data_IF_272496321826
#
_entry.id   IF_272496321826
#
_cell.length_a   1.000
_cell.length_b   1.000
_cell.length_c   1.000
_cell.angle_alpha   90.00
_cell.angle_beta   90.00
_cell.angle_gamma   90.00
#
_symmetry.space_group_name_H-M   'P 1'
#
loop_
_entity.id
_entity.type
_entity.pdbx_description
1 polymer ?
#
# COMPACT_ATOMS: atom_id res chain seq x y z
N UNK A 1 37.46 30.15 -46.01
CA UNK A 1 36.54 29.59 -46.30
C UNK A 1 36.70 28.32 -45.13
N UNK A 2 38.14 27.89 -44.87
CA UNK A 2 38.14 26.73 -43.57
C UNK A 2 37.40 27.15 -42.32
N UNK A 3 38.07 28.57 -41.94
CA UNK A 3 37.49 28.68 -40.47
C UNK A 3 36.18 28.81 -40.24
N UNK A 4 34.87 29.13 -40.76
CA UNK A 4 33.87 29.15 -40.53
C UNK A 4 33.14 27.63 -40.70
N UNK A 5 34.12 26.96 -41.65
CA UNK A 5 33.26 25.33 -41.69
C UNK A 5 33.92 25.03 -39.49
N UNK A 6 35.06 25.15 -39.68
CA UNK A 6 35.08 24.52 -38.11
C UNK A 6 34.73 24.94 -37.16
N UNK A 7 34.58 26.46 -36.99
CA UNK A 7 33.67 26.74 -36.07
C UNK A 7 32.07 26.22 -36.36
N UNK A 8 31.56 25.85 -37.06
CA UNK A 8 29.92 25.32 -37.39
C UNK A 8 30.04 24.14 -37.03
N UNK A 9 31.46 23.01 -36.97
CA UNK A 9 31.62 22.08 -36.97
C UNK A 9 31.58 21.65 -35.20
N UNK A 10 32.84 22.71 -34.58
CA UNK A 10 32.87 22.70 -32.95
C UNK A 10 31.54 23.02 -32.62
N UNK A 11 30.58 24.01 -32.71
CA UNK A 11 29.41 24.16 -32.19
C UNK A 11 28.53 23.13 -32.17
N UNK A 12 28.69 22.90 -33.12
CA UNK A 12 27.39 21.36 -33.35
C UNK A 12 27.58 19.96 -32.12
N UNK A 13 29.00 19.54 -32.00
CA UNK A 13 30.10 18.93 -31.03
C UNK A 13 29.68 19.07 -29.30
N UNK A 14 29.75 20.68 -29.30
CA UNK A 14 29.51 21.33 -28.06
C UNK A 14 27.92 21.29 -27.80
N UNK A 15 27.17 21.42 -28.71
CA UNK A 15 25.89 21.09 -28.32
C UNK A 15 25.04 20.27 -27.79
N UNK A 16 25.92 18.95 -28.79
CA UNK A 16 25.86 17.26 -28.44
C UNK A 16 26.55 17.01 -27.41
N UNK A 17 27.96 17.41 -26.73
CA UNK A 17 28.11 17.47 -25.47
C UNK A 17 27.44 17.66 -24.01
N UNK A 18 26.49 19.21 -24.64
CA UNK A 18 25.72 19.67 -23.79
C UNK A 18 24.43 19.04 -23.21
N UNK A 19 23.99 18.46 -24.48
CA UNK A 19 22.50 17.83 -23.99
C UNK A 19 22.42 16.27 -24.17
N UNK A 20 23.51 15.36 -24.40
CA UNK A 20 24.26 14.36 -23.48
C UNK A 20 24.44 14.54 -21.85
N UNK A 21 25.20 15.75 -21.95
CA UNK A 21 25.31 15.72 -20.07
C UNK A 21 23.95 16.25 -19.45
N UNK A 22 23.08 16.99 -20.11
CA UNK A 22 22.14 17.25 -19.19
C UNK A 22 20.96 16.04 -19.31
N UNK A 23 20.77 14.89 -20.26
CA UNK A 23 20.17 13.99 -20.52
C UNK A 23 20.56 13.01 -19.39
N UNK A 24 22.20 12.82 -18.95
CA UNK A 24 22.10 12.09 -18.00
C UNK A 24 22.57 12.75 -16.24
N UNK A 25 22.51 13.51 -15.99
CA UNK A 25 21.95 14.40 -14.83
C UNK A 25 20.49 14.10 -14.63
N UNK A 26 19.94 14.04 -15.52
CA UNK A 26 18.08 14.02 -15.43
C UNK A 26 17.55 12.96 -14.97
N UNK A 27 18.34 11.90 -16.05
CA UNK A 27 18.33 10.53 -15.94
C UNK A 27 18.84 10.20 -14.44
N UNK A 28 20.41 10.42 -14.06
CA UNK A 28 20.30 10.41 -12.48
C UNK A 28 19.32 10.45 -11.88
N UNK A 29 19.30 12.13 -11.58
CA UNK A 29 18.27 12.45 -10.66
C UNK A 29 16.65 11.50 -10.99
N UNK A 30 16.21 11.15 -12.17
CA UNK A 30 15.27 10.13 -12.36
C UNK A 30 15.71 8.83 -11.31
N UNK A 31 16.73 8.61 -11.62
CA UNK A 31 17.29 7.18 -10.93
C UNK A 31 16.97 7.63 -8.87
N UNK A 32 17.52 8.61 -8.53
CA UNK A 32 17.01 8.92 -7.25
C UNK A 32 16.18 8.97 -6.83
N UNK A 33 15.08 9.95 -7.46
CA UNK A 33 13.48 9.86 -6.98
C UNK A 33 12.70 8.49 -7.08
N UNK A 34 13.23 7.40 -8.24
CA UNK A 34 12.85 5.93 -8.16
C UNK A 34 13.30 5.48 -6.64
N UNK A 35 14.01 5.81 -5.79
CA UNK A 35 14.48 5.06 -5.01
C UNK A 35 14.52 5.48 -4.00
N UNK A 36 13.85 6.79 -3.81
CA UNK A 36 13.24 7.70 -2.46
C UNK A 36 12.16 6.88 -2.49
N UNK A 37 11.02 7.10 -3.72
CA UNK A 37 9.69 6.65 -3.56
C UNK A 37 9.28 5.11 -3.10
N UNK A 38 10.65 4.17 -3.86
CA UNK A 38 10.73 2.88 -3.50
C UNK A 38 10.92 2.85 -2.00
N UNK A 39 11.39 3.15 -1.29
CA UNK A 39 11.77 2.90 -0.13
C UNK A 39 10.72 3.37 0.57
N UNK A 40 10.18 4.63 0.54
CA UNK A 40 8.75 5.20 1.05
C UNK A 40 7.14 3.74 0.51
N UNK A 41 7.45 3.17 -0.46
CA UNK A 41 6.25 2.51 -1.00
C UNK A 41 6.82 0.81 0.33
N UNK A 42 8.26 0.77 0.85
CA UNK A 42 8.90 -0.32 1.42
C UNK A 42 8.15 -0.40 2.92
N UNK A 43 8.12 0.87 3.33
CA UNK A 43 7.74 1.68 4.27
C UNK A 43 6.12 0.99 4.93
N UNK A 44 5.34 1.85 3.68
CA UNK A 44 3.99 2.00 3.35
C UNK A 44 3.71 -0.26 3.59
N UNK A 45 4.06 -0.56 2.89
CA UNK A 45 3.83 -1.83 2.89
C UNK A 45 4.33 -2.50 3.76
N UNK A 46 5.12 -2.54 4.69
CA UNK A 46 5.70 -3.06 5.98
C UNK A 46 4.78 -2.56 6.81
N UNK A 47 4.15 -1.25 7.16
CA UNK A 47 2.68 -1.38 7.59
C UNK A 47 1.78 -1.59 7.68
N UNK A 48 1.24 -1.81 6.14
CA UNK A 48 0.09 -2.55 5.67
C UNK A 48 -0.20 -3.78 6.23
N UNK A 49 0.91 -4.61 6.28
CA UNK A 49 1.61 -6.01 6.97
C UNK A 49 1.16 -6.43 7.94
N UNK A 50 1.82 -5.37 8.59
CA UNK A 50 1.62 -5.00 10.19
C UNK A 50 0.37 -5.15 10.63
N UNK A 51 -0.43 -4.10 9.86
CA UNK A 51 -1.67 -3.92 10.55
C UNK A 51 -2.65 -5.29 10.20
N UNK A 52 -2.30 -6.18 8.77
CA UNK A 52 -2.92 -7.41 8.66
C UNK A 52 -2.99 -8.61 9.25
N UNK A 53 -1.77 -8.21 9.72
CA UNK A 53 -1.36 -9.32 10.89
C UNK A 53 -2.31 -9.10 12.65
N UNK A 54 -2.18 -7.70 12.65
CA UNK A 54 -3.00 -7.51 13.49
C UNK A 54 -4.40 -7.55 13.84
N UNK A 55 -4.87 -7.97 12.92
CA UNK A 55 -6.37 -7.92 11.75
C UNK A 55 -6.82 -9.43 12.22
N UNK A 56 -5.28 -10.20 11.61
CA UNK A 56 -5.85 -11.91 11.92
C UNK A 56 -5.98 -12.35 13.17
N UNK A 57 -4.77 -11.67 14.11
CA UNK A 57 -4.71 -12.61 15.18
C UNK A 57 -5.74 -11.73 16.05
N UNK A 58 -6.47 -10.89 16.21
CA UNK A 58 -7.81 -9.95 16.82
C UNK A 58 -8.91 -10.79 16.73
N UNK A 59 -9.09 -11.25 15.17
CA UNK A 59 -10.02 -11.65 14.26
C UNK A 59 -10.00 -13.41 15.11
N UNK A 60 -9.17 -13.83 15.43
CA UNK A 60 -8.64 -15.16 15.92
C UNK A 60 -8.73 -15.27 17.09
N UNK A 61 -8.43 -14.40 17.52
CA UNK A 61 -8.69 -14.31 18.96
C UNK A 61 -10.58 -14.23 19.50
N UNK A 62 -10.74 -13.16 18.90
CA UNK A 62 -12.59 -13.34 19.07
C UNK A 62 -12.65 -14.23 18.53
N UNK A 63 -12.61 -15.02 17.77
CA UNK A 63 -13.28 -16.45 17.20
C UNK A 63 -12.95 -17.38 18.68
N UNK A 64 -11.67 -17.42 19.08
CA UNK A 64 -11.46 -18.37 19.76
C UNK A 64 -12.39 -18.03 21.24
N UNK A 65 -12.23 -17.04 21.86
CA UNK A 65 -13.12 -16.29 23.08
C UNK A 65 -14.79 -16.72 22.43
N UNK A 66 -14.73 -16.39 21.57
CA UNK A 66 -16.83 -17.19 21.14
C UNK A 66 -17.20 -18.45 21.08
N UNK A 67 -16.02 -19.11 20.42
CA UNK A 67 -16.27 -20.63 20.97
C UNK A 67 -16.30 -21.18 22.42
N UNK A 68 -15.26 -20.15 23.25
CA UNK A 68 -15.30 -20.77 24.49
C UNK A 68 -16.59 -20.26 25.72
N UNK A 69 -16.83 -19.01 24.88
CA UNK A 69 -18.60 -18.63 25.21
C UNK A 69 -19.73 -19.89 24.83
N UNK A 70 -19.55 -20.36 24.03
CA UNK A 70 -20.65 -20.90 23.46
C UNK A 70 -20.48 -22.32 24.15
N UNK A 71 -19.18 -23.17 24.29
CA UNK A 71 -18.97 -24.25 25.14
C UNK A 71 -19.42 -23.93 27.07
N UNK A 72 -18.80 -23.27 27.74
CA UNK A 72 -19.14 -22.53 28.22
C UNK A 72 -20.65 -22.23 28.59
N UNK A 73 -21.22 -21.84 27.70
CA UNK A 73 -23.02 -21.68 27.77
C UNK A 73 -23.36 -22.85 27.85
N UNK A 74 -23.00 -23.98 27.07
CA UNK A 74 -24.02 -25.06 26.45
C UNK A 74 -23.71 -25.94 27.92
N UNK A 75 -22.46 -26.15 28.53
CA UNK A 75 -22.14 -26.58 29.81
C UNK A 75 -23.21 -26.09 31.00
N UNK A 76 -23.24 -24.66 30.89
CA UNK A 76 -24.77 -24.28 31.81
C UNK A 76 -25.88 -24.75 31.41
N UNK A 77 -26.29 -24.65 30.42
CA UNK A 77 -27.46 -24.93 30.15
C UNK A 77 -28.09 -26.76 30.83
N UNK A 78 -26.85 -27.79 29.87
CA UNK A 78 -26.50 -28.74 30.15
C UNK A 78 -26.85 -29.48 32.06
N UNK A 79 -25.91 -28.52 32.21
CA UNK A 79 -26.06 -28.51 34.13
C UNK A 79 -27.01 -27.99 35.05
N UNK A 80 -28.18 -27.03 34.25
CA UNK A 80 -29.02 -26.71 35.16
C UNK A 80 -30.40 -27.38 34.48
N UNK A 81 -30.29 -28.01 33.43
CA UNK A 81 -31.46 -29.21 33.04
C UNK A 81 -31.38 -30.08 33.84
N UNK A 82 -30.06 -30.77 34.38
CA UNK A 82 -29.71 -32.42 34.86
C UNK A 82 -29.65 -31.37 36.45
N UNK A 83 -30.00 -30.46 37.00
CA UNK A 83 -30.24 -30.37 38.32
C UNK A 83 -28.98 -30.33 38.85
N UNK A 84 -27.82 -29.92 38.20
CA UNK A 84 -26.52 -29.82 38.69
C UNK A 84 -26.27 -28.50 38.68
N UNK A 85 -27.04 -27.53 39.88
CA UNK A 85 -26.81 -26.02 40.45
C UNK A 85 -25.67 -25.77 40.92
N UNK A 86 -24.79 -26.75 41.42
CA UNK A 86 -23.39 -26.15 41.46
C UNK A 86 -22.27 -25.73 40.57
N UNK A 87 -22.43 -26.90 39.55
CA UNK A 87 -21.29 -26.75 37.95
C UNK A 87 -22.21 -25.71 37.02
N UNK A 88 -23.71 -25.69 37.41
CA UNK A 88 -24.13 -24.20 36.77
C UNK A 88 -23.58 -23.13 36.77
N UNK A 89 -23.14 -22.87 38.19
CA UNK A 89 -23.01 -21.42 38.82
C UNK A 89 -21.28 -21.41 38.50
N UNK A 90 -21.21 -22.82 38.26
CA UNK A 90 -19.11 -23.05 38.54
C UNK A 90 -19.39 -22.16 36.68
N UNK A 91 -19.77 -23.12 35.42
CA UNK A 91 -19.55 -22.46 34.13
C UNK A 91 -20.11 -20.74 34.04
N UNK A 92 -21.10 -20.53 35.11
CA UNK A 92 -21.61 -19.07 34.49
C UNK A 92 -20.16 -18.01 35.20
N UNK A 93 -19.57 -18.80 36.23
CA UNK A 93 -18.75 -18.02 37.10
C UNK A 93 -17.45 -17.48 35.61
N UNK A 94 -17.50 -18.54 34.62
CA UNK A 94 -16.64 -18.60 33.63
C UNK A 94 -16.96 -18.47 32.30
N UNK A 95 -18.07 -17.35 32.49
CA UNK A 95 -18.07 -16.53 31.17
C UNK A 95 -17.50 -15.56 31.17
N UNK A 96 -17.29 -15.03 29.76
CA UNK A 96 -16.84 -13.65 29.38
C UNK A 96 -17.29 -12.64 29.70
N UNK A 97 -16.58 -11.53 30.16
CA UNK A 97 -17.57 -9.85 30.48
C UNK A 97 -18.26 -9.42 29.71
N UNK A 98 -18.54 -10.01 28.29
CA UNK A 98 -19.41 -9.94 27.08
C UNK A 98 -20.30 -10.28 27.37
N UNK A 99 -20.39 -12.07 27.47
CA UNK A 99 -21.28 -12.86 27.76
C UNK A 99 -21.97 -12.61 29.14
N UNK A 100 -21.40 -12.04 30.09
CA UNK A 100 -22.23 -12.26 31.34
C UNK A 100 -23.24 -11.02 31.04
N UNK A 101 -22.41 -9.55 30.62
CA UNK A 101 -23.72 -8.79 29.90
C UNK A 101 -24.77 -8.65 29.15
N UNK A 102 -24.83 -9.83 28.29
CA UNK A 102 -26.28 -10.25 27.40
C UNK A 102 -26.62 -11.46 28.06
N UNK A 103 -26.11 -12.34 29.05
CA UNK A 103 -27.09 -13.31 30.15
C UNK A 103 -27.63 -12.86 31.29
N UNK A 104 -27.90 -11.73 31.76
CA UNK A 104 -28.50 -11.26 32.33
C UNK A 104 -29.54 -10.95 31.38
N UNK A 105 -29.50 -10.16 30.42
CA UNK A 105 -30.94 -9.58 29.59
C UNK A 105 -31.24 -11.31 29.28
N UNK A 106 -30.66 -12.02 28.69
CA UNK A 106 -31.48 -13.27 28.05
C UNK A 106 -32.20 -14.50 29.29
N UNK A 107 -31.83 -14.02 30.57
CA UNK A 107 -32.38 -14.74 31.73
C UNK A 107 -34.22 -13.72 31.73
N UNK A 108 -34.05 -13.16 31.50
CA UNK A 108 -34.96 -11.63 31.64
C UNK A 108 -36.16 -12.08 30.50
N UNK A 109 -36.16 -12.90 29.60
CA UNK A 109 -36.55 -13.43 28.66
C UNK A 109 -37.30 -14.86 28.88
N UNK A 110 -37.68 -15.06 29.84
CA UNK A 110 -37.62 -16.17 30.25
C UNK A 110 -37.18 -17.55 29.29
N UNK A 111 -35.69 -17.99 28.93
CA UNK A 111 -35.50 -18.92 28.18
C UNK A 111 -35.89 -19.79 28.41
N UNK A 112 -36.45 -20.40 29.71
CA UNK A 112 -36.76 -22.01 29.62
C UNK A 112 -38.47 -22.28 29.37
N UNK A 113 -38.97 -21.21 29.66
CA UNK A 113 -40.11 -21.14 29.42
C UNK A 113 -40.21 -20.56 27.66
N UNK A 114 -39.09 -20.48 26.89
CA UNK A 114 -40.09 -19.74 25.78
C UNK A 114 -38.78 -20.44 24.97
N UNK A 115 -39.06 -21.73 24.29
CA UNK A 115 -38.58 -22.49 22.88
C UNK A 115 -37.45 -21.24 21.63
N UNK A 116 -38.18 -20.70 21.71
CA UNK A 116 -38.28 -19.46 20.70
C UNK A 116 -36.94 -18.25 21.27
N UNK A 117 -36.55 -18.07 22.39
CA UNK A 117 -35.28 -17.46 22.91
C UNK A 117 -33.86 -17.33 22.01
N UNK A 118 -33.17 -16.53 21.93
CA UNK A 118 -32.42 -15.86 21.24
C UNK A 118 -31.24 -16.61 21.79
N UNK A 119 -30.26 -17.35 21.84
CA UNK A 119 -28.87 -17.54 22.94
C UNK A 119 -28.25 -16.59 23.00
N UNK A 120 -27.79 -16.24 23.81
CA UNK A 120 -26.90 -15.08 24.88
C UNK A 120 -25.56 -14.16 23.43
N UNK A 121 -25.08 -15.57 22.84
CA UNK A 121 -23.98 -15.46 22.24
C UNK A 121 -23.93 -15.16 20.44
N UNK A 122 -25.81 -15.25 20.25
CA UNK A 122 -26.11 -14.68 19.12
C UNK A 122 -27.36 -13.48 19.04
N UNK A 123 -27.31 -12.65 20.25
CA UNK A 123 -27.70 -11.21 21.14
C UNK A 123 -27.24 -10.39 20.04
N UNK A 124 -27.76 -9.26 19.41
CA UNK A 124 -26.89 -8.06 18.72
C UNK A 124 -25.94 -7.09 19.88
N UNK A 125 -26.11 -7.09 20.80
CA UNK A 125 -25.18 -6.86 22.16
C UNK A 125 -23.99 -7.21 22.30
N UNK A 126 -24.10 -8.85 21.83
CA UNK A 126 -22.85 -9.79 22.06
C UNK A 126 -21.66 -9.12 20.95
N UNK A 127 -21.04 -8.18 21.25
CA UNK A 127 -19.78 -7.70 20.72
C UNK A 127 -18.68 -7.80 21.70
N UNK A 128 -17.41 -8.72 20.75
CA UNK A 128 -16.44 -8.87 21.56
C UNK A 128 -15.00 -7.41 21.14
N UNK A 129 -14.80 -7.14 21.91
CA UNK A 129 -13.76 -6.01 22.24
C UNK A 129 -12.23 -6.28 21.28
N UNK A 130 -12.37 -7.44 21.09
CA UNK A 130 -11.43 -7.87 20.05
C UNK A 130 -11.49 -7.54 18.53
N UNK A 131 -13.19 -7.66 18.04
CA UNK A 131 -13.57 -7.36 16.91
C UNK A 131 -13.50 -5.84 16.16
N UNK A 132 -13.78 -5.04 17.48
CA UNK A 132 -13.65 -3.67 17.24
C UNK A 132 -12.10 -2.78 17.24
N UNK A 133 -10.99 -3.82 18.00
CA UNK A 133 -9.11 -3.78 17.41
C UNK A 133 -9.54 -4.09 15.93
N UNK A 134 -10.04 -5.72 15.88
CA UNK A 134 -9.49 -5.86 13.95
C UNK A 134 -10.44 -5.13 12.94
N UNK A 135 -11.02 -4.88 12.99
CA UNK A 135 -12.14 -3.85 12.54
C UNK A 135 -11.03 -2.48 12.14
N UNK A 136 -10.39 -1.71 13.02
CA UNK A 136 -9.74 -0.48 13.11
C UNK A 136 -8.14 -1.36 12.34
N UNK A 137 -7.59 -2.37 12.86
CA UNK A 137 -6.76 -2.74 11.79
C UNK A 137 -6.77 -3.23 10.87
N UNK A 138 -8.03 -3.51 10.39
CA UNK A 138 -8.35 -3.79 8.86
C UNK A 138 -8.14 -2.48 7.98
N UNK A 139 -8.94 -1.17 9.04
CA UNK A 139 -8.75 0.32 7.87
C UNK A 139 -7.64 0.53 7.63
N UNK A 140 -6.74 0.81 9.15
CA UNK A 140 -5.36 1.04 8.69
C UNK A 140 -4.97 0.29 7.38
N UNK A 141 -4.38 -0.90 7.44
CA UNK A 141 -4.46 -2.17 6.41
C UNK A 141 -4.51 -1.24 5.21
N UNK A 142 -5.77 -1.61 4.97
CA UNK A 142 -6.68 -0.79 3.45
C UNK A 142 -6.24 0.88 3.16
N UNK A 143 -6.35 1.49 3.88
CA UNK A 143 -5.59 2.54 4.38
C UNK A 143 -4.14 2.68 3.57
N UNK A 144 -2.83 1.88 3.88
CA UNK A 144 -1.79 1.63 4.07
C UNK A 144 -1.10 1.03 2.80
N UNK A 145 -2.13 0.26 2.49
CA UNK A 145 -1.93 -0.89 0.89
C UNK A 145 -2.34 0.02 0.01
N UNK A 146 -3.61 1.30 0.07
CA UNK A 146 -3.62 2.39 -1.02
C UNK A 146 -2.15 3.29 -1.14
N UNK A 147 -2.39 3.60 -0.36
CA UNK A 147 -1.07 4.68 -0.21
C UNK A 147 -0.02 4.30 -0.90
N UNK A 148 0.47 2.78 -0.60
CA UNK A 148 1.74 1.82 -1.15
C UNK A 148 1.44 1.57 -2.67
N UNK A 149 0.21 1.25 -2.95
CA UNK A 149 -0.08 1.14 -4.85
C UNK A 149 0.31 2.62 -5.29
N UNK A 150 -0.42 3.72 -4.29
CA UNK A 150 -0.44 5.44 -5.12
C UNK A 150 1.58 5.28 -5.36
N UNK A 151 2.13 5.18 -4.49
CA UNK A 151 3.49 5.26 -4.52
C UNK A 151 3.95 4.47 -5.74
N UNK A 152 3.49 3.12 -5.78
CA UNK A 152 4.64 2.49 -6.90
C UNK A 152 3.76 2.84 -7.86
N UNK A 153 2.77 3.34 -8.31
CA UNK A 153 2.56 3.94 -9.73
C UNK A 153 4.09 5.43 -9.54
N UNK A 154 3.81 5.73 -8.92
CA UNK A 154 4.97 7.15 -8.87
C UNK A 154 6.67 6.48 -9.14
N UNK A 155 6.81 5.24 -8.24
CA UNK A 155 8.00 4.61 -8.49
C UNK A 155 8.36 4.48 -10.39
N UNK A 156 7.09 3.93 -10.42
CA UNK A 156 7.43 3.19 -11.81
C UNK A 156 7.20 3.75 -13.01
N UNK A 157 6.87 5.30 -12.57
CA UNK A 157 6.75 6.31 -13.71
C UNK A 157 8.16 6.80 -13.80
N UNK A 158 8.80 7.05 -12.64
CA UNK A 158 10.18 7.48 -12.90
C UNK A 158 11.50 7.03 -13.45
N UNK A 159 10.91 5.29 -13.55
CA UNK A 159 12.12 4.04 -14.31
C UNK A 159 11.29 4.46 -15.73
N UNK A 160 9.90 4.96 -15.97
CA UNK A 160 9.80 5.22 -17.04
C UNK A 160 10.39 6.25 -18.04
N UNK A 161 10.21 7.25 -17.09
CA UNK A 161 11.28 8.51 -17.67
C UNK A 161 12.42 8.24 -18.26
N UNK A 162 13.15 7.88 -16.80
CA UNK A 162 14.53 6.93 -16.83
C UNK A 162 14.51 6.42 -18.36
N UNK A 163 14.36 5.40 -18.80
CA UNK A 163 14.14 4.72 -19.79
C UNK A 163 14.19 5.84 -21.13
N UNK A 164 12.97 6.74 -21.13
CA UNK A 164 12.97 7.68 -22.42
C UNK A 164 14.22 8.22 -22.40
N UNK A 165 14.77 8.83 -21.05
CA UNK A 165 15.54 9.74 -21.52
C UNK A 165 17.01 8.74 -21.84
N UNK A 166 17.38 7.73 -21.52
CA UNK A 166 18.27 6.87 -22.45
C UNK A 166 18.14 6.23 -23.54
N UNK A 167 16.32 6.40 -24.51
CA UNK A 167 16.42 6.41 -25.56
C UNK A 167 16.85 7.92 -26.17
N UNK A 168 17.13 8.86 -25.80
CA UNK A 168 17.05 10.29 -26.19
C UNK A 168 18.80 10.57 -26.44
N UNK A 169 19.70 9.38 -25.51
CA UNK A 169 21.15 10.02 -25.51
C UNK A 169 21.48 8.65 -26.39
N UNK A 170 20.78 7.67 -26.60
CA UNK A 170 21.12 6.58 -27.70
C UNK A 170 20.67 7.30 -29.10
N UNK A 171 19.82 8.04 -29.41
CA UNK A 171 19.38 9.04 -30.79
C UNK A 171 20.61 9.65 -30.84
N UNK A 172 21.11 10.52 -30.18
CA UNK A 172 21.93 11.95 -29.99
C UNK A 172 23.54 10.92 -30.04
N UNK A 173 23.61 9.75 -29.37
CA UNK A 173 24.79 8.86 -29.71
C UNK A 173 24.76 8.56 -31.41
N UNK A 174 23.76 7.92 -32.00
CA UNK A 174 23.71 7.57 -33.40
C UNK A 174 24.07 8.78 -34.18
N UNK A 175 23.45 10.14 -33.95
CA UNK A 175 23.37 11.04 -34.60
C UNK A 175 24.26 11.50 -34.78
N UNK A 176 25.61 11.66 -34.00
CA UNK A 176 27.01 11.72 -33.90
C UNK A 176 27.95 10.89 -34.91
N UNK A 177 27.13 9.63 -35.25
CA UNK A 177 28.17 9.07 -35.75
C UNK A 177 27.95 9.19 -37.55
N UNK A 178 27.14 10.20 -38.01
CA UNK A 178 26.48 10.24 -39.28
C UNK A 178 27.71 11.22 -40.03
N UNK A 179 28.07 10.81 -41.05
CA UNK A 179 28.75 11.92 -41.99
C UNK A 179 28.42 12.97 -42.52
N UNK A 180 27.24 13.22 -42.59
CA UNK A 180 26.91 14.56 -42.89
C UNK A 180 26.11 15.28 -41.89
N UNK A 181 27.04 16.43 -41.96
CA UNK A 181 26.43 17.35 -41.12
C UNK A 181 25.02 17.76 -40.91
N UNK A 182 24.57 17.91 -42.27
CA UNK A 182 22.46 18.06 -42.05
C UNK A 182 22.06 16.81 -41.44
N UNK A 183 22.61 15.78 -41.63
CA UNK A 183 21.74 14.33 -40.83
C UNK A 183 21.76 14.54 -39.17
N UNK A 184 23.55 15.25 -38.84
CA UNK A 184 23.52 15.22 -37.60
C UNK A 184 23.16 16.45 -37.31
N UNK A 185 22.91 17.53 -37.43
CA UNK A 185 22.02 18.43 -37.14
C UNK A 185 20.46 18.29 -36.91
N UNK A 186 19.80 17.30 -37.41
CA UNK A 186 18.37 16.75 -37.69
C UNK A 186 18.32 15.86 -36.36
N UNK A 187 19.09 15.12 -36.18
CA UNK A 187 19.00 14.41 -34.79
C UNK A 187 19.69 14.89 -33.85
N UNK A 188 20.55 15.91 -33.42
CA UNK A 188 20.66 17.13 -32.51
C UNK A 188 19.37 17.47 -32.32
N UNK A 189 18.22 18.44 -33.31
CA UNK A 189 17.44 18.99 -32.98
C UNK A 189 16.15 18.13 -32.35
N UNK A 190 16.12 16.84 -32.84
CA UNK A 190 15.04 16.08 -32.34
C UNK A 190 15.52 15.41 -30.97
N UNK A 191 16.53 15.08 -30.77
CA UNK A 191 16.78 15.44 -29.31
C UNK A 191 16.45 16.22 -28.10
N UNK A 192 16.89 17.29 -28.93
CA UNK A 192 16.99 18.82 -27.74
C UNK A 192 15.44 18.70 -27.98
N UNK A 193 14.26 19.03 -28.85
CA UNK A 193 13.14 18.81 -28.58
C UNK A 193 11.91 17.47 -27.55
N UNK A 194 12.87 16.39 -27.87
CA UNK A 194 12.56 15.24 -27.23
C UNK A 194 12.62 15.48 -25.90
N UNK A 195 13.82 15.77 -25.30
CA UNK A 195 14.39 16.36 -23.98
C UNK A 195 13.72 17.16 -23.36
N UNK A 196 12.94 18.20 -24.30
CA UNK A 196 12.52 19.53 -23.31
C UNK A 196 11.37 19.34 -23.71
N UNK A 197 10.22 18.67 -24.07
CA UNK A 197 9.35 17.74 -23.94
C UNK A 197 9.05 17.08 -22.76
N UNK A 198 10.09 15.60 -22.60
CA UNK A 198 9.63 14.90 -21.87
C UNK A 198 10.42 15.64 -20.50
N UNK A 199 11.61 16.43 -20.40
CA UNK A 199 11.55 17.09 -19.12
C UNK A 199 10.19 18.15 -18.62
N UNK A 200 9.67 18.82 -19.62
CA UNK A 200 8.11 19.63 -19.35
C UNK A 200 7.08 18.49 -18.33
N UNK A 201 7.14 17.65 -19.32
CA UNK A 201 6.07 16.71 -18.58
C UNK A 201 6.57 15.55 -17.72
N UNK A 202 7.49 15.56 -17.16
CA UNK A 202 8.19 15.29 -15.78
C UNK A 202 7.54 15.96 -15.08
N UNK A 203 8.17 17.33 -15.10
CA UNK A 203 8.15 18.07 -13.84
C UNK A 203 6.54 18.55 -13.92
N UNK A 204 6.04 18.71 -14.38
CA UNK A 204 3.95 18.92 -14.70
C UNK A 204 3.56 17.55 -13.99
N UNK A 205 3.77 16.51 -14.12
CA UNK A 205 3.09 15.80 -13.78
C UNK A 205 3.61 14.69 -12.45
N UNK A 206 5.31 14.99 -11.82
CA UNK A 206 5.55 13.70 -11.16
C UNK A 206 5.92 14.14 -9.98
N UNK A 207 5.03 13.62 -8.92
CA UNK A 207 5.19 14.66 -7.44
C UNK A 207 7.02 14.19 -6.91
N UNK A 208 8.18 15.23 -6.15
CA UNK A 208 9.39 15.07 -5.80
C UNK A 208 9.27 14.50 -4.40
N UNK A 209 10.10 13.25 -4.42
CA UNK A 209 10.17 12.97 -3.03
C UNK A 209 10.62 13.44 -2.08
N UNK A 210 9.30 13.29 -0.76
CA UNK A 210 10.34 13.97 0.33
C UNK A 210 11.74 13.82 0.85
N UNK A 211 12.37 14.35 1.20
CA UNK A 211 13.70 14.10 1.80
C UNK A 211 13.78 13.79 3.35
#
# INVERSE_FOLDING_TARGET
MSSTNERKTYRVDLAYAGILGLTVIVTAWCGLQHELWSSTLTFELKEANTAHREFAMNELKERQEAILDVVTFTGYLESKYNGNLELSEHYKKNFSPEMKQVFDKWLESDPFNNPDSTPPYLMPEYQKAEMVKAEESLKIAEEKSQNADRISIIASNYVFFTTIYAGISFLEGIGRVFPTKNIQTIFLMLGIILFSITTMILFMTMPIAPI
#
